data_IF_236314893413
#
_entry.id   IF_236314893413
#
_cell.length_a   1.000
_cell.length_b   1.000
_cell.length_c   1.000
_cell.angle_alpha   90.00
_cell.angle_beta   90.00
_cell.angle_gamma   90.00
#
_symmetry.space_group_name_H-M   'P 1'
#
loop_
_entity.id
_entity.type
_entity.pdbx_description
1 polymer ?
#
# COMPACT_ATOMS: atom_id res chain seq x y z
N UNK A 1 15.67 5.61 26.55
CA UNK A 1 16.11 4.51 25.70
C UNK A 1 16.77 4.89 24.43
N UNK A 2 17.66 4.84 23.96
CA UNK A 2 18.23 5.41 22.33
C UNK A 2 19.06 3.61 22.03
N UNK A 3 18.44 2.86 21.16
CA UNK A 3 18.69 1.62 20.34
C UNK A 3 19.45 2.03 19.13
N UNK A 4 20.64 2.05 19.03
CA UNK A 4 21.30 1.72 17.94
C UNK A 4 22.12 1.12 17.18
N UNK A 5 22.21 1.48 15.44
CA UNK A 5 23.76 0.29 15.41
C UNK A 5 24.18 1.06 15.36
N UNK A 6 25.53 -0.04 15.39
CA UNK A 6 26.89 0.73 14.65
C UNK A 6 27.14 -0.15 13.65
N UNK A 7 26.33 -0.62 13.38
CA UNK A 7 27.33 -1.52 11.63
C UNK A 7 27.77 -0.73 10.33
N UNK A 8 28.33 -1.16 9.39
CA UNK A 8 28.65 -0.10 8.54
C UNK A 8 27.54 0.31 7.96
N UNK A 9 27.65 1.26 7.11
CA UNK A 9 26.40 2.38 6.18
C UNK A 9 26.16 0.94 5.44
N UNK A 10 25.11 0.47 5.34
CA UNK A 10 24.06 -0.36 4.18
C UNK A 10 22.97 -0.05 4.09
N UNK A 11 21.96 -0.06 3.39
CA UNK A 11 20.66 -0.75 3.56
C UNK A 11 20.28 -1.33 4.57
N UNK A 12 18.85 -1.74 5.25
CA UNK A 12 18.41 -2.51 5.96
C UNK A 12 19.04 -2.97 7.54
N UNK A 13 19.99 -1.61 7.81
CA UNK A 13 20.34 -1.43 8.76
C UNK A 13 19.92 -0.30 9.87
N UNK A 14 19.87 -0.82 11.28
CA UNK A 14 19.26 0.37 12.11
C UNK A 14 18.98 -0.38 13.22
N UNK A 15 19.16 0.75 14.59
CA UNK A 15 18.74 -0.15 15.66
C UNK A 15 17.15 -0.80 15.58
N UNK A 16 17.23 -1.99 16.50
CA UNK A 16 16.86 -2.88 16.51
C UNK A 16 16.18 -3.22 18.08
N UNK A 17 14.60 -3.39 18.32
CA UNK A 17 13.89 -3.81 19.55
C UNK A 17 13.44 -5.27 19.16
N UNK A 18 13.95 -6.09 20.11
CA UNK A 18 13.15 -7.61 19.92
C UNK A 18 12.37 -7.61 20.93
N UNK A 19 10.99 -8.71 20.76
CA UNK A 19 10.16 -8.73 21.64
C UNK A 19 10.58 -10.39 22.13
N UNK A 20 10.61 -11.03 23.24
CA UNK A 20 11.57 -12.04 23.43
C UNK A 20 10.05 -12.61 24.46
N UNK A 21 10.09 -13.75 24.78
CA UNK A 21 9.67 -14.78 25.92
C UNK A 21 9.76 -16.09 25.81
N UNK A 22 9.28 -16.65 27.41
CA UNK A 22 10.10 -18.11 27.35
C UNK A 22 8.96 -19.20 25.92
N UNK A 23 9.21 -19.77 25.53
CA UNK A 23 9.18 -20.83 24.84
C UNK A 23 9.23 -22.45 25.31
N UNK A 24 9.99 -22.12 26.34
CA UNK A 24 10.18 -23.77 26.43
C UNK A 24 9.67 -24.35 27.32
N UNK A 25 9.24 -25.37 27.38
CA UNK A 25 8.12 -26.35 28.06
C UNK A 25 8.74 -26.78 29.85
N UNK A 26 7.89 -26.78 30.81
CA UNK A 26 8.10 -26.81 32.06
C UNK A 26 9.63 -27.22 32.18
N UNK A 27 9.80 -26.15 33.01
CA UNK A 27 11.60 -26.53 33.69
C UNK A 27 12.79 -25.93 32.86
N UNK A 28 12.41 -26.16 31.05
CA UNK A 28 13.72 -25.18 30.69
C UNK A 28 13.31 -23.68 30.24
N UNK A 29 14.18 -23.04 30.58
CA UNK A 29 14.19 -21.69 29.94
C UNK A 29 14.34 -21.77 28.34
N UNK A 30 13.79 -21.13 27.87
CA UNK A 30 13.87 -21.54 26.07
C UNK A 30 13.62 -19.99 25.72
N UNK A 31 14.36 -19.13 25.82
CA UNK A 31 14.14 -17.62 24.99
C UNK A 31 14.05 -17.67 23.69
N UNK A 32 12.84 -17.11 23.27
CA UNK A 32 12.33 -16.75 21.57
C UNK A 32 12.31 -15.74 21.09
N UNK A 33 12.33 -15.17 20.39
CA UNK A 33 12.00 -13.76 19.71
C UNK A 33 10.81 -14.12 19.00
N UNK A 34 9.63 -13.74 19.77
CA UNK A 34 8.44 -13.37 19.12
C UNK A 34 8.00 -12.32 18.04
N UNK A 35 8.89 -11.12 17.93
CA UNK A 35 8.64 -9.96 16.77
C UNK A 35 9.54 -9.20 17.04
N UNK A 36 9.78 -7.92 16.05
CA UNK A 36 10.47 -7.12 16.46
C UNK A 36 10.50 -5.36 15.93
N UNK A 37 10.72 -4.68 16.55
CA UNK A 37 10.69 -3.41 15.66
C UNK A 37 11.98 -2.70 15.59
N UNK A 38 12.09 -2.57 14.26
CA UNK A 38 13.59 -2.28 13.70
C UNK A 38 13.24 -0.64 12.63
N UNK A 39 14.47 0.39 12.87
CA UNK A 39 14.43 1.43 12.12
C UNK A 39 15.75 1.14 11.12
N UNK A 40 15.11 1.68 10.09
CA UNK A 40 15.47 0.85 8.22
C UNK A 40 16.21 1.77 7.69
N UNK A 41 17.71 1.68 7.56
CA UNK A 41 17.99 2.49 6.27
C UNK A 41 18.03 2.15 5.03
N UNK A 42 17.16 3.25 4.32
CA UNK A 42 16.60 2.90 2.92
C UNK A 42 18.04 3.46 1.87
N UNK A 43 19.10 3.70 2.27
CA UNK A 43 20.02 3.65 1.56
C UNK A 43 21.25 3.61 1.89
N UNK A 44 22.82 3.15 1.11
CA UNK A 44 23.94 2.70 1.22
C UNK A 44 25.07 4.20 1.62
N UNK A 45 23.92 5.38 1.43
CA UNK A 45 24.58 6.76 1.37
C UNK A 45 24.98 7.20 2.75
N UNK A 46 26.45 7.95 3.24
CA UNK A 46 26.74 8.45 4.06
C UNK A 46 26.14 9.48 4.02
N UNK A 47 25.98 9.87 5.42
CA UNK A 47 25.14 11.51 5.74
C UNK A 47 23.56 11.37 5.35
N UNK A 48 23.49 10.50 4.54
CA UNK A 48 21.87 10.41 4.04
C UNK A 48 20.95 9.93 5.27
N UNK A 49 20.01 10.85 5.46
CA UNK A 49 19.16 9.91 6.89
C UNK A 49 17.66 9.29 6.33
N UNK A 50 17.39 9.12 5.40
CA UNK A 50 16.50 8.58 4.65
C UNK A 50 16.00 7.36 5.38
N UNK A 51 15.43 7.03 6.00
CA UNK A 51 14.71 6.19 7.07
C UNK A 51 13.90 5.66 7.09
N UNK A 52 12.97 3.84 6.96
CA UNK A 52 11.43 4.00 7.42
C UNK A 52 11.83 2.77 9.21
N UNK A 53 10.22 2.42 8.98
CA UNK A 53 9.86 1.05 10.09
C UNK A 53 9.78 0.38 9.92
N UNK A 54 10.37 -0.96 10.42
CA UNK A 54 9.48 -2.41 9.91
C UNK A 54 9.58 -3.15 11.54
N UNK A 55 8.22 -3.76 10.92
CA UNK A 55 7.83 -4.72 12.35
C UNK A 55 8.03 -5.89 11.70
N UNK A 56 8.37 -6.95 12.55
CA UNK A 56 8.57 -8.65 11.99
C UNK A 56 8.09 -9.06 13.34
N UNK A 57 7.39 -10.36 12.58
CA UNK A 57 6.73 -11.54 13.28
C UNK A 57 7.83 -13.09 12.80
N UNK A 58 8.07 -13.84 14.27
CA UNK A 58 8.75 -14.93 13.73
C UNK A 58 7.72 -15.74 13.36
N UNK A 59 8.07 -17.00 12.47
CA UNK A 59 7.31 -18.04 11.72
C UNK A 59 7.58 -19.53 12.92
N UNK A 60 6.61 -19.90 13.48
CA UNK A 60 6.98 -21.37 14.40
C UNK A 60 8.16 -22.10 13.83
N UNK A 61 8.19 -22.28 12.65
CA UNK A 61 9.29 -23.41 11.83
C UNK A 61 10.57 -23.22 12.15
N UNK A 62 10.77 -22.16 11.53
CA UNK A 62 12.08 -21.55 11.60
C UNK A 62 13.02 -21.10 13.09
N UNK A 63 12.22 -20.06 13.95
CA UNK A 63 12.48 -18.80 14.48
C UNK A 63 13.00 -17.61 14.00
N UNK A 64 13.02 -17.72 12.68
CA UNK A 64 13.59 -16.41 11.76
C UNK A 64 12.51 -15.47 11.89
N UNK A 65 12.61 -14.19 12.38
CA UNK A 65 12.14 -12.66 11.97
C UNK A 65 11.29 -12.64 10.17
N UNK A 66 10.02 -12.60 10.08
CA UNK A 66 9.87 -12.18 9.00
C UNK A 66 9.32 -11.16 8.79
N UNK A 67 9.46 -10.15 8.16
CA UNK A 67 9.10 -8.78 8.00
C UNK A 67 7.75 -8.60 8.09
N UNK A 68 6.79 -8.16 8.33
CA UNK A 68 5.16 -8.11 7.88
C UNK A 68 4.73 -6.54 7.44
N UNK A 69 5.26 -5.73 7.67
CA UNK A 69 4.86 -4.45 7.71
C UNK A 69 6.50 -3.45 7.87
N UNK A 70 6.02 -2.51 7.09
CA UNK A 70 7.26 -1.63 6.88
C UNK A 70 6.55 -0.19 6.40
N UNK A 71 6.81 1.12 7.49
CA UNK A 71 6.61 2.42 7.09
C UNK A 71 7.82 2.72 6.27
N UNK A 72 7.79 3.36 5.02
CA UNK A 72 8.82 3.69 4.23
C UNK A 72 9.10 5.22 4.72
N UNK A 73 10.06 6.17 4.14
CA UNK A 73 10.81 7.34 4.59
C UNK A 73 9.53 8.18 3.87
N UNK A 74 9.19 8.06 2.86
CA UNK A 74 8.29 8.42 2.42
C UNK A 74 6.67 8.68 3.33
N UNK A 75 6.58 7.65 4.21
CA UNK A 75 5.24 7.49 4.98
C UNK A 75 4.40 6.69 4.94
N UNK A 76 4.78 5.51 3.67
CA UNK A 76 3.87 4.88 2.86
C UNK A 76 3.69 3.45 3.62
N UNK A 77 2.60 2.85 3.91
CA UNK A 77 2.53 1.32 4.32
C UNK A 77 2.65 0.51 3.27
N UNK A 78 3.69 -0.52 3.75
CA UNK A 78 3.89 -1.42 3.31
C UNK A 78 3.60 -3.11 3.76
N UNK A 79 2.26 -3.52 3.47
CA UNK A 79 1.94 -4.81 3.87
C UNK A 79 1.05 -5.45 2.90
N UNK A 80 1.02 -6.55 2.73
CA UNK A 80 -0.34 -7.29 2.38
C UNK A 80 -2.02 -6.75 3.04
N UNK A 81 -1.92 -6.20 4.43
CA UNK A 81 -3.10 -5.80 4.19
C UNK A 81 -3.69 -3.98 4.41
N UNK A 82 -1.97 -3.26 3.80
CA UNK A 82 -2.25 -2.20 3.81
C UNK A 82 -2.91 -1.45 2.07
N UNK A 83 -3.44 -0.36 2.20
CA UNK A 83 -3.94 0.30 0.37
C UNK A 83 -2.46 0.82 -0.17
N UNK A 84 -2.04 0.19 -1.05
CA UNK A 84 -0.71 0.54 -1.79
C UNK A 84 -0.78 2.08 -2.78
N UNK A 85 -2.40 2.52 -2.93
CA UNK A 85 -2.58 3.81 -3.85
C UNK A 85 -4.52 3.42 -3.73
N UNK A 86 -4.69 5.38 -3.31
CA UNK A 86 -6.04 4.82 -2.77
C UNK A 86 -6.72 6.48 -3.58
N UNK A 87 -7.71 7.00 -3.96
CA UNK A 87 -8.12 8.19 -4.84
C UNK A 87 -9.71 8.36 -4.59
N UNK A 88 -10.01 9.43 -4.73
CA UNK A 88 -11.37 9.99 -4.59
C UNK A 88 -11.76 11.07 -5.28
N UNK A 89 -11.77 10.70 -6.52
CA UNK A 89 -12.33 11.79 -7.27
C UNK A 89 -13.39 12.44 -8.07
N UNK A 90 -13.63 13.31 -8.58
CA UNK A 90 -14.98 14.36 -9.56
C UNK A 90 -14.72 13.34 -10.16
N UNK A 91 -15.41 12.43 -11.36
CA UNK A 91 -15.39 12.11 -12.56
C UNK A 91 -16.41 13.12 -13.52
N UNK A 92 -17.41 13.66 -12.97
CA UNK A 92 -18.13 14.68 -14.00
C UNK A 92 -17.68 16.30 -14.18
N UNK A 93 -17.73 16.35 -16.14
CA UNK A 93 -17.23 18.04 -16.39
C UNK A 93 -15.73 17.83 -16.23
N UNK A 94 -15.09 18.59 -15.45
CA UNK A 94 -13.74 18.47 -15.01
C UNK A 94 -13.25 17.57 -14.33
N UNK A 95 -12.41 16.64 -14.78
CA UNK A 95 -12.22 15.38 -13.78
C UNK A 95 -10.83 15.67 -12.14
N UNK A 96 -11.37 16.43 -11.38
CA UNK A 96 -10.52 16.32 -10.59
C UNK A 96 -10.20 15.56 -8.95
N UNK A 97 -9.19 14.96 -8.69
CA UNK A 97 -8.46 14.83 -7.21
C UNK A 97 -9.53 15.29 -6.38
N UNK A 98 -9.80 15.06 -5.36
CA UNK A 98 -10.24 15.25 -4.18
C UNK A 98 -9.43 15.36 -3.06
N UNK A 99 -8.59 13.98 -3.17
CA UNK A 99 -7.76 13.62 -2.34
C UNK A 99 -7.26 11.77 -2.61
N UNK A 100 -5.90 11.66 -2.47
CA UNK A 100 -5.27 10.21 -3.12
C UNK A 100 -4.28 10.17 -2.01
N UNK A 101 -3.69 9.09 -2.20
CA UNK A 101 -2.44 8.65 -2.06
C UNK A 101 -1.93 7.28 -2.98
N UNK A 102 -0.54 8.16 -3.50
CA UNK A 102 0.08 7.16 -4.68
C UNK A 102 -0.40 7.35 -5.63
N UNK A 103 -1.66 8.36 -6.04
CA UNK A 103 -1.60 8.67 -7.39
C UNK A 103 -1.72 9.99 -7.67
N UNK A 104 -1.08 10.05 -9.17
CA UNK A 104 -0.64 11.61 -9.43
C UNK A 104 -1.37 12.22 -10.36
N UNK A 105 -2.23 11.39 -11.04
CA UNK A 105 -3.16 12.13 -11.85
C UNK A 105 -4.44 11.06 -12.45
N UNK A 106 -5.45 11.69 -12.47
CA UNK A 106 -6.56 10.98 -13.22
C UNK A 106 -6.75 11.65 -14.95
N UNK A 107 -6.81 10.13 -15.80
CA UNK A 107 -7.09 10.56 -17.26
C UNK A 107 -8.15 10.20 -17.30
N UNK A 108 -9.15 11.20 -17.91
CA UNK A 108 -10.64 11.34 -18.55
C UNK A 108 -10.09 10.76 -19.89
N UNK A 109 -10.39 9.65 -19.88
CA UNK A 109 -10.82 8.36 -21.41
C UNK A 109 -12.22 8.96 -22.26
N UNK A 110 -12.64 9.56 -21.80
CA UNK A 110 -14.30 9.86 -22.34
C UNK A 110 -15.55 9.35 -21.03
N UNK A 111 -16.78 9.82 -21.27
CA UNK A 111 -17.73 9.13 -20.47
C UNK A 111 -17.88 8.13 -19.40
N UNK A 112 -17.53 7.92 -18.75
CA UNK A 112 -17.85 7.27 -17.29
C UNK A 112 -16.33 6.06 -17.53
N UNK A 113 -15.19 6.83 -18.22
CA UNK A 113 -14.39 6.14 -18.23
C UNK A 113 -12.81 6.83 -18.02
N UNK A 114 -11.83 6.09 -16.97
CA UNK A 114 -10.92 7.14 -16.12
C UNK A 114 -9.31 5.85 -15.95
N UNK A 115 -8.65 6.58 -16.07
CA UNK A 115 -7.42 5.96 -15.95
C UNK A 115 -6.44 6.60 -14.97
N UNK A 116 -6.44 5.65 -13.39
CA UNK A 116 -5.69 6.60 -11.98
C UNK A 116 -4.45 5.80 -12.34
N UNK A 117 -3.68 7.04 -12.32
CA UNK A 117 -2.21 6.96 -13.10
C UNK A 117 -1.63 6.75 -11.75
N UNK A 118 -0.60 6.17 -10.79
CA UNK A 118 0.09 6.12 -9.94
C UNK A 118 1.41 6.75 -9.74
N UNK A 119 1.73 7.51 -8.71
CA UNK A 119 3.27 7.66 -8.31
C UNK A 119 4.56 7.36 -8.48
N UNK A 120 3.97 6.28 -7.27
CA UNK A 120 5.10 5.04 -7.60
C UNK A 120 4.55 3.89 -8.03
N UNK A 121 5.14 3.28 -9.00
CA UNK A 121 4.40 2.28 -9.56
C UNK A 121 4.34 0.74 -8.96
N UNK A 122 3.26 -0.50 -8.79
CA UNK A 122 2.89 -1.35 -8.18
C UNK A 122 4.28 -2.20 -8.63
N UNK A 123 4.68 -3.15 -7.33
CA UNK A 123 5.63 -4.18 -8.13
C UNK A 123 5.59 -4.59 -9.14
N UNK A 124 4.37 -5.25 -9.28
CA UNK A 124 3.52 -5.91 -10.26
C UNK A 124 2.14 -5.67 -11.11
N UNK A 125 1.76 -6.60 -11.66
CA UNK A 125 0.22 -6.29 -11.90
C UNK A 125 -0.87 -7.20 -11.10
N UNK A 126 -0.32 -7.90 -10.31
CA UNK A 126 -1.31 -9.11 -9.75
C UNK A 126 -1.50 -8.23 -8.50
N UNK A 127 -2.26 -7.42 -8.75
CA UNK A 127 -2.63 -6.20 -7.23
C UNK A 127 -4.43 -6.27 -7.55
N UNK A 128 -4.98 -6.28 -6.53
CA UNK A 128 -6.55 -6.03 -6.22
C UNK A 128 -6.99 -4.73 -6.56
N UNK A 129 -7.90 -4.36 -6.80
CA UNK A 129 -8.51 -2.82 -7.14
C UNK A 129 -9.78 -2.95 -6.62
N UNK A 130 -10.33 -1.96 -5.51
CA UNK A 130 -11.76 -2.23 -5.37
C UNK A 130 -11.99 -0.93 -5.55
N UNK A 131 -13.03 -0.78 -6.52
CA UNK A 131 -13.75 0.71 -6.71
C UNK A 131 -15.38 0.61 -6.07
N UNK A 132 -15.40 2.01 -5.99
CA UNK A 132 -17.01 2.36 -5.39
C UNK A 132 -17.15 3.58 -6.14
N UNK A 133 -18.48 4.15 -5.87
CA UNK A 133 -18.84 5.49 -6.96
C UNK A 133 -20.35 5.69 -6.43
N UNK A 134 -20.69 7.04 -6.63
CA UNK A 134 -22.17 7.40 -6.54
C UNK A 134 -22.38 8.22 -7.85
N UNK A 135 -23.49 7.86 -8.35
CA UNK A 135 -23.62 8.56 -9.25
C UNK A 135 -25.54 9.54 -9.04
N UNK A 136 -25.76 9.72 -10.21
CA UNK A 136 -27.29 10.82 -9.71
C UNK A 136 -28.01 9.89 -9.29
N UNK A 137 -28.15 8.72 -8.98
CA UNK A 137 -29.48 7.84 -9.36
C UNK A 137 -28.45 6.58 -8.32
N UNK A 138 -29.89 5.47 -7.84
CA UNK A 138 -28.91 3.93 -7.45
C UNK A 138 -28.63 3.11 -8.18
N UNK A 139 -28.77 3.07 -9.63
CA UNK A 139 -28.57 2.24 -10.57
C UNK A 139 -27.30 2.28 -11.22
N UNK A 140 -26.46 2.42 -10.15
CA UNK A 140 -24.75 2.71 -11.01
C UNK A 140 -23.82 1.63 -10.89
N UNK A 141 -22.76 1.02 -10.93
CA UNK A 141 -21.95 0.59 -10.61
C UNK A 141 -20.46 1.07 -11.30
N UNK A 142 -19.34 0.23 -10.45
CA UNK A 142 -18.00 0.67 -10.94
C UNK A 142 -17.26 -0.54 -11.29
N UNK A 143 -16.28 -0.56 -11.84
CA UNK A 143 -15.42 -1.71 -11.85
C UNK A 143 -13.54 -1.32 -13.00
N UNK A 144 -13.25 -2.42 -12.79
CA UNK A 144 -11.97 -2.41 -13.72
C UNK A 144 -12.70 -2.09 -15.37
N UNK A 145 -11.74 -0.92 -16.23
CA UNK A 145 -12.12 -1.57 -17.81
C UNK A 145 -10.98 -2.30 -18.06
N UNK A 146 -9.70 -2.17 -18.04
CA UNK A 146 -8.75 -3.06 -18.75
C UNK A 146 -7.86 -3.73 -18.12
N UNK A 147 -6.85 -4.61 -18.50
CA UNK A 147 -6.26 -5.33 -17.30
C UNK A 147 -4.84 -4.27 -16.80
N UNK A 148 -4.75 -4.17 -15.37
CA UNK A 148 -3.78 -3.51 -14.78
C UNK A 148 -2.39 -3.44 -15.44
N UNK A 149 -2.07 -2.38 -15.46
CA UNK A 149 -0.26 -2.13 -15.38
C UNK A 149 0.63 -1.83 -14.20
N UNK A 150 1.58 -1.52 -14.26
CA UNK A 150 2.48 -1.13 -12.96
C UNK A 150 2.11 -0.09 -12.64
N UNK A 151 2.17 0.79 -13.73
CA UNK A 151 1.78 2.65 -13.74
C UNK A 151 0.71 2.76 -13.26
N UNK A 152 -0.63 2.29 -13.87
CA UNK A 152 -2.38 2.83 -13.48
C UNK A 152 -2.91 1.79 -13.29
N UNK A 153 -3.65 1.86 -13.20
CA UNK A 153 -5.47 1.33 -13.60
C UNK A 153 -6.37 1.67 -14.05
N UNK A 154 -7.34 1.07 -15.07
CA UNK A 154 -8.10 1.62 -15.81
C UNK A 154 -9.74 1.24 -15.18
N UNK A 155 -10.34 2.39 -14.86
CA UNK A 155 -11.49 1.92 -14.22
C UNK A 155 -12.91 2.79 -14.99
N UNK A 156 -14.66 2.24 -14.74
CA UNK A 156 -15.09 2.72 -14.91
C UNK A 156 -16.75 2.98 -14.48
N UNK A 157 -17.74 3.72 -14.86
CA UNK A 157 -18.69 4.05 -14.11
C UNK A 157 -19.65 3.24 -15.23
N UNK A 158 -20.86 2.87 -15.23
CA UNK A 158 -21.61 2.16 -15.67
C UNK A 158 -23.34 2.32 -15.12
N UNK A 159 -24.29 2.86 -15.95
CA UNK A 159 -25.60 2.85 -16.12
C UNK A 159 -26.27 1.65 -15.91
N UNK A 160 -27.18 0.94 -15.15
CA UNK A 160 -27.48 -0.64 -15.45
C UNK A 160 -28.69 -0.24 -16.39
N UNK A 161 -29.68 0.76 -16.68
CA UNK A 161 -30.78 0.94 -17.39
C UNK A 161 -30.60 0.68 -19.01
N UNK A 162 -29.66 1.30 -19.25
CA UNK A 162 -29.28 0.84 -20.73
C UNK A 162 -28.00 0.52 -21.28
N UNK A 163 -27.06 0.36 -20.18
CA UNK A 163 -25.51 -0.62 -19.88
C UNK A 163 -24.34 0.78 -21.04
N UNK A 164 -24.83 1.42 -20.45
CA UNK A 164 -24.18 2.88 -20.93
C UNK A 164 -22.88 3.30 -19.56
N UNK A 165 -21.83 3.70 -20.32
CA UNK A 165 -20.73 4.23 -19.76
C UNK A 165 -21.22 6.05 -19.27
N UNK A 166 -21.11 6.16 -18.07
CA UNK A 166 -21.62 7.43 -17.28
C UNK A 166 -20.77 7.77 -15.96
N UNK A 167 -20.54 9.23 -16.31
CA UNK A 167 -19.63 9.83 -15.28
C UNK A 167 -20.55 10.24 -13.91
N UNK A 168 -19.42 10.01 -13.06
CA UNK A 168 -20.12 9.69 -11.70
C UNK A 168 -19.13 11.38 -10.83
N UNK A 169 -20.27 11.80 -10.13
CA UNK A 169 -19.72 12.92 -9.46
C UNK A 169 -18.74 12.29 -8.00
N UNK A 170 -18.78 11.26 -7.72
CA UNK A 170 -17.70 10.49 -6.43
C UNK A 170 -17.78 9.08 -7.10
N UNK A 171 -16.36 9.10 -7.06
CA UNK A 171 -15.36 7.61 -7.72
C UNK A 171 -14.31 7.63 -6.18
N UNK A 172 -14.30 6.43 -6.04
CA UNK A 172 -13.49 5.62 -5.15
C UNK A 172 -12.60 4.24 -5.60
N UNK A 173 -11.54 4.93 -5.36
CA UNK A 173 -10.94 3.07 -5.59
C UNK A 173 -9.41 3.18 -4.42
N UNK A 174 -9.49 1.74 -4.43
CA UNK A 174 -8.41 1.43 -3.55
C UNK A 174 -7.31 0.49 -4.30
N UNK A 175 -6.17 0.06 -3.76
CA UNK A 175 -5.36 -0.47 -4.43
C UNK A 175 -4.62 -1.23 -3.77
N UNK A 176 -4.76 -2.69 -3.13
CA UNK A 176 -3.65 -3.55 -2.22
C UNK A 176 -3.25 -4.72 -3.46
N UNK A 177 -2.26 -4.99 -2.14
CA UNK A 177 -1.02 -5.98 -3.03
C UNK A 177 -0.05 -6.24 -2.13
#
# INVERSE_FOLDING_TARGET
IDIRSTDAYSTQRGGKLTLSGNSGTSGAVALSVYGAIQGVKTNATINNAGGGLSFSTTLNANGLLTERMQITEDGRGLSQFTAKAWVNFNGTGTVAIRDSHNVSSITDDGTGRYTVNFTAAMADVNYSVVTSGKGADNNRYTGLLNDPTTGSCSVYGHYHGDNSYQDMPVMCISVFR
#
